data_IF_176598933088
#
_entry.id   IF_176598933088
#
_cell.length_a   1.000
_cell.length_b   1.000
_cell.length_c   1.000
_cell.angle_alpha   90.00
_cell.angle_beta   90.00
_cell.angle_gamma   90.00
#
_symmetry.space_group_name_H-M   'P 1'
#
loop_
_entity.id
_entity.type
_entity.pdbx_description
1 polymer ?
#
# COMPACT_ATOMS: atom_id res chain seq x y z
N UNK A 1 1.96 7.20 -14.84
CA UNK A 1 2.92 7.55 -13.41
C UNK A 1 2.03 6.35 -12.56
N UNK A 2 0.66 6.01 -12.50
CA UNK A 2 -0.59 5.24 -11.85
C UNK A 2 -0.51 4.02 -12.80
N UNK A 3 0.14 3.70 -14.02
CA UNK A 3 0.03 3.18 -15.12
C UNK A 3 1.76 2.05 -14.51
N UNK A 4 2.89 2.63 -14.25
CA UNK A 4 2.97 0.98 -14.07
C UNK A 4 2.96 0.67 -12.51
N UNK A 5 2.23 1.11 -11.65
CA UNK A 5 2.29 0.42 -10.42
C UNK A 5 0.97 -0.52 -10.17
N UNK A 6 -0.10 -0.65 -10.96
CA UNK A 6 -0.78 -1.73 -11.13
C UNK A 6 -0.35 -2.08 -11.83
N UNK A 7 0.61 -2.32 -13.12
CA UNK A 7 1.32 -3.78 -13.41
C UNK A 7 2.47 -4.27 -12.86
N UNK A 8 3.07 -3.40 -11.76
CA UNK A 8 3.93 -3.90 -10.83
C UNK A 8 2.87 -4.87 -9.44
N UNK A 9 1.83 -4.15 -9.12
CA UNK A 9 1.52 -4.62 -7.53
C UNK A 9 0.31 -6.02 -8.37
N UNK A 10 -0.10 -5.95 -9.73
CA UNK A 10 -1.34 -6.99 -10.35
C UNK A 10 -0.35 -8.19 -11.44
N UNK A 11 0.75 -8.11 -11.28
CA UNK A 11 1.67 -8.39 -12.38
C UNK A 11 1.36 -9.78 -12.96
N UNK A 12 1.65 -9.98 -14.59
CA UNK A 12 2.16 -10.82 -14.70
C UNK A 12 3.61 -10.38 -16.13
N UNK A 13 4.56 -10.60 -15.47
CA UNK A 13 5.72 -10.63 -15.76
C UNK A 13 6.38 -11.97 -16.80
N UNK A 14 5.94 -12.35 -17.97
CA UNK A 14 5.86 -13.85 -18.14
C UNK A 14 7.51 -14.59 -18.27
N UNK A 15 8.30 -13.72 -18.10
CA UNK A 15 9.73 -13.73 -18.05
C UNK A 15 10.29 -13.81 -16.24
N UNK A 16 9.68 -13.43 -15.54
CA UNK A 16 9.62 -13.40 -14.13
C UNK A 16 8.91 -14.57 -12.83
N UNK A 17 7.56 -14.86 -14.06
CA UNK A 17 6.75 -15.69 -13.52
C UNK A 17 7.23 -17.41 -13.21
N UNK A 18 8.27 -17.80 -13.86
CA UNK A 18 8.70 -19.10 -13.78
C UNK A 18 9.17 -19.37 -12.49
N UNK A 19 10.01 -18.29 -11.78
CA UNK A 19 10.00 -18.70 -10.40
C UNK A 19 10.50 -17.53 -9.50
N UNK A 20 9.65 -16.42 -9.28
CA UNK A 20 9.63 -15.19 -8.18
C UNK A 20 10.36 -15.56 -7.43
N UNK A 21 11.78 -15.41 -6.39
CA UNK A 21 11.99 -15.31 -5.23
C UNK A 21 11.20 -14.92 -4.66
N UNK A 22 10.57 -15.19 -3.08
CA UNK A 22 9.98 -14.68 -2.17
C UNK A 22 10.35 -12.82 -1.84
N UNK A 23 11.09 -12.79 -2.23
CA UNK A 23 12.17 -11.34 -1.90
C UNK A 23 11.41 -10.35 -2.87
N UNK A 24 11.37 -10.59 -4.21
CA UNK A 24 10.73 -9.83 -5.20
C UNK A 24 9.26 -8.93 -4.71
N UNK A 25 8.60 -9.85 -4.66
CA UNK A 25 7.09 -9.71 -4.52
C UNK A 25 6.47 -8.25 -2.78
N UNK A 26 7.59 -8.89 -2.10
CA UNK A 26 8.06 -7.88 -0.51
C UNK A 26 7.99 -6.38 -1.31
N UNK A 27 9.31 -6.21 -2.03
CA UNK A 27 9.89 -5.04 -2.23
C UNK A 27 8.46 -4.55 -3.23
N UNK A 28 7.62 -4.97 -3.67
CA UNK A 28 6.93 -4.26 -5.19
C UNK A 28 5.48 -3.47 -4.57
N UNK A 29 4.97 -4.56 -3.27
CA UNK A 29 3.90 -3.56 -2.70
C UNK A 29 4.68 -2.42 -1.80
N UNK A 30 5.70 -2.26 -1.20
CA UNK A 30 6.24 -1.70 -0.23
C UNK A 30 6.50 -0.24 -1.06
N UNK A 31 7.21 -0.39 -2.73
CA UNK A 31 7.18 0.62 -3.53
C UNK A 31 5.87 1.10 -3.92
N UNK A 32 5.34 0.25 -4.18
CA UNK A 32 3.52 0.76 -4.78
C UNK A 32 3.01 1.46 -3.97
N UNK A 33 3.08 1.44 -2.55
CA UNK A 33 2.18 1.99 -1.53
C UNK A 33 2.98 3.34 -1.79
N UNK A 34 3.60 4.13 -1.80
CA UNK A 34 4.29 5.42 -1.95
C UNK A 34 3.91 5.92 -3.39
N UNK A 35 3.71 5.46 -4.03
CA UNK A 35 3.78 5.85 -5.47
C UNK A 35 1.76 6.46 -5.53
N UNK A 36 1.37 5.31 -5.16
CA UNK A 36 -0.20 5.16 -4.63
C UNK A 36 -0.42 6.28 -4.28
N UNK A 37 0.37 6.76 -3.06
CA UNK A 37 -0.44 7.45 -2.19
C UNK A 37 -0.07 9.33 -2.85
N UNK A 38 1.13 9.01 -3.13
CA UNK A 38 1.63 10.58 -3.91
C UNK A 38 0.83 10.76 -5.36
N UNK A 39 0.48 9.80 -6.06
CA UNK A 39 -0.84 9.61 -7.25
C UNK A 39 -1.78 10.18 -6.47
N UNK A 40 -2.10 10.04 -5.91
CA UNK A 40 -3.43 10.08 -5.02
C UNK A 40 -3.12 11.67 -4.69
N UNK A 41 -2.59 12.21 -3.63
CA UNK A 41 -2.15 13.54 -3.65
C UNK A 41 -2.25 14.66 -5.14
N UNK A 42 -1.20 13.84 -5.70
CA UNK A 42 -1.44 14.96 -6.98
C UNK A 42 -2.45 14.94 -8.22
N UNK A 43 -3.40 13.80 -8.01
CA UNK A 43 -4.81 13.46 -9.02
C UNK A 43 -5.75 14.59 -8.16
N UNK A 44 -5.64 15.09 -6.72
CA UNK A 44 -6.56 15.79 -6.24
C UNK A 44 -6.21 17.11 -6.88
N UNK A 45 -4.56 17.71 -6.53
CA UNK A 45 -4.49 18.63 -6.87
C UNK A 45 -4.66 19.30 -8.26
N UNK A 46 -4.63 17.88 -8.97
CA UNK A 46 -5.39 18.50 -10.79
C UNK A 46 -6.29 18.00 -10.83
N UNK A 47 -7.27 17.88 -10.19
CA UNK A 47 -8.81 17.60 -10.52
C UNK A 47 -9.04 18.99 -9.59
N UNK A 48 -8.42 19.88 -8.41
CA UNK A 48 -8.97 21.45 -8.34
C UNK A 48 -8.75 22.00 -9.35
N UNK A 49 -8.19 22.01 -10.55
CA UNK A 49 -7.65 22.86 -11.92
C UNK A 49 -8.39 22.36 -12.77
N UNK A 50 -9.30 20.79 -12.95
CA UNK A 50 -10.27 20.96 -13.60
C UNK A 50 -10.46 19.71 -13.45
N UNK A 51 -11.62 19.15 -13.96
CA UNK A 51 -12.58 17.81 -14.24
C UNK A 51 -11.62 16.72 -14.97
N UNK A 52 -10.90 17.87 -15.75
CA UNK A 52 -10.06 16.69 -17.21
C UNK A 52 -8.64 16.33 -16.57
N UNK A 53 -8.48 17.10 -15.68
CA UNK A 53 -6.49 16.91 -15.47
C UNK A 53 -6.43 15.97 -14.73
N UNK A 54 -7.43 14.88 -14.10
CA UNK A 54 -6.56 13.92 -13.33
C UNK A 54 -7.74 13.07 -13.55
N UNK A 55 -7.61 11.71 -13.27
CA UNK A 55 -8.10 10.43 -13.14
C UNK A 55 -9.00 9.78 -11.74
N UNK A 56 -10.15 9.25 -12.27
CA UNK A 56 -11.14 8.84 -11.49
C UNK A 56 -10.14 8.73 -10.18
N UNK A 57 -10.63 9.28 -8.80
CA UNK A 57 -9.81 9.02 -7.65
C UNK A 57 -9.90 8.04 -6.83
N UNK A 58 -11.38 7.40 -6.76
CA UNK A 58 -11.89 6.06 -6.59
C UNK A 58 -10.97 4.81 -6.97
N UNK A 59 -9.90 4.96 -8.16
CA UNK A 59 -9.82 4.27 -8.73
C UNK A 59 -8.24 3.63 -8.10
N UNK A 60 -7.62 4.84 -7.75
CA UNK A 60 -6.44 5.41 -7.29
C UNK A 60 -6.91 4.78 -5.29
N UNK A 61 -7.64 5.18 -4.99
CA UNK A 61 -8.62 5.07 -3.36
C UNK A 61 -8.25 3.02 -3.43
N UNK A 62 -9.08 2.34 -4.62
CA UNK A 62 -8.83 1.04 -4.48
C UNK A 62 -8.07 0.44 -4.32
N UNK A 63 -6.88 1.10 -4.76
CA UNK A 63 -5.52 -0.15 -5.37
C UNK A 63 -4.19 0.56 -4.05
N UNK A 64 -4.51 2.08 -3.82
CA UNK A 64 -3.79 1.74 -2.43
C UNK A 64 -4.07 1.50 -1.24
N UNK A 65 -5.54 1.18 -1.09
CA UNK A 65 -6.35 0.01 0.34
C UNK A 65 -5.91 -1.20 0.29
N UNK A 66 -6.01 -1.47 -1.13
CA UNK A 66 -5.74 -2.63 -1.75
C UNK A 66 -4.10 -3.42 -0.94
N UNK A 67 -3.12 -2.33 -1.25
CA UNK A 67 -1.76 -2.49 -1.32
C UNK A 67 -1.20 -2.42 0.22
N UNK A 68 -2.24 -1.30 1.06
CA UNK A 68 -2.12 -0.85 2.45
C UNK A 68 -2.37 -2.53 3.12
N UNK A 69 -3.14 -2.67 3.07
CA UNK A 69 -4.19 -3.99 3.19
C UNK A 69 -3.37 -5.12 3.73
N UNK A 70 -2.56 -5.59 2.34
CA UNK A 70 -1.38 -6.59 1.74
C UNK A 70 0.07 -6.22 2.47
N UNK A 71 0.22 -5.12 2.45
CA UNK A 71 1.38 -5.01 3.24
C UNK A 71 1.20 -4.95 4.64
N UNK A 72 -0.20 -4.98 5.38
CA UNK A 72 -0.45 -5.12 6.97
C UNK A 72 -0.63 -6.13 7.15
N UNK A 73 -1.22 -7.40 6.40
CA UNK A 73 -1.19 -8.71 6.56
C UNK A 73 0.49 -9.36 6.48
N UNK A 74 0.97 -8.89 5.65
CA UNK A 74 3.05 -9.47 5.75
C UNK A 74 3.25 -9.29 6.90
N UNK A 75 2.61 -7.45 7.17
CA UNK A 75 3.72 -7.15 8.58
C UNK A 75 3.43 -7.98 9.56
N UNK A 76 1.67 -8.44 9.48
CA UNK A 76 1.12 -8.81 11.00
C UNK A 76 2.23 -10.87 10.64
N UNK A 77 2.46 -11.19 9.49
CA UNK A 77 2.77 -12.56 9.46
C UNK A 77 3.98 -12.43 9.89
N UNK A 78 5.03 -11.68 9.68
CA UNK A 78 6.42 -11.38 10.16
C UNK A 78 7.09 -11.43 11.81
N UNK A 79 5.42 -10.52 12.45
CA UNK A 79 5.67 -10.22 13.73
C UNK A 79 5.66 -11.69 14.74
N UNK A 80 4.44 -12.47 13.69
CA UNK A 80 3.95 -13.77 14.18
C UNK A 80 5.41 -14.76 14.49
N UNK A 81 5.68 -14.30 13.47
CA UNK A 81 7.38 -15.32 13.57
C UNK A 81 8.53 -15.79 14.57
N UNK A 82 8.31 -14.57 15.27
CA UNK A 82 9.27 -14.52 17.00
C UNK A 82 10.84 -14.79 16.46
N UNK A 83 10.91 -14.56 14.96
CA UNK A 83 12.66 -14.40 14.66
C UNK A 83 12.74 -12.79 14.78
N UNK A 84 14.38 -12.49 15.25
CA UNK A 84 14.15 -10.86 15.48
C UNK A 84 14.61 -10.20 13.88
N UNK A 85 14.92 -10.53 13.12
CA UNK A 85 14.79 -10.54 11.67
C UNK A 85 13.70 -9.55 11.13
N UNK A 86 12.94 -10.56 10.74
CA UNK A 86 11.44 -11.06 10.34
C UNK A 86 10.79 -9.96 10.98
N UNK A 87 10.30 -9.73 12.72
CA UNK A 87 9.95 -8.77 13.29
C UNK A 87 10.80 -7.45 12.47
N UNK A 88 11.65 -7.49 13.09
CA UNK A 88 12.39 -5.81 12.47
C UNK A 88 11.79 -5.63 11.32
N UNK A 89 11.27 -6.09 10.43
CA UNK A 89 11.23 -6.17 8.77
C UNK A 89 9.58 -5.69 9.09
N UNK A 90 9.01 -6.48 9.55
CA UNK A 90 7.92 -6.05 9.91
C UNK A 90 6.84 -4.92 10.43
N UNK A 91 7.74 -4.51 11.66
CA UNK A 91 7.72 -3.36 12.03
C UNK A 91 8.68 -2.51 11.74
N UNK A 92 9.62 -1.87 10.72
CA UNK A 92 10.05 -1.26 10.06
C UNK A 92 8.67 -0.84 8.86
N UNK A 93 8.10 -1.87 7.96
CA UNK A 93 7.19 -2.04 7.64
C UNK A 93 5.87 -0.82 7.92
N UNK A 94 5.55 -1.22 8.85
CA UNK A 94 5.01 -0.33 10.07
C UNK A 94 4.76 0.90 10.26
N UNK A 95 6.41 1.18 10.30
CA UNK A 95 6.71 3.06 10.64
C UNK A 95 6.94 3.38 9.65
N UNK A 96 7.68 2.94 8.41
CA UNK A 96 8.14 3.63 7.64
C UNK A 96 7.01 4.07 6.42
N UNK A 97 6.35 2.74 6.53
CA UNK A 97 5.15 2.76 5.42
C UNK A 97 3.66 2.92 5.69
N UNK A 98 3.39 2.03 6.60
CA UNK A 98 1.76 1.69 6.72
C UNK A 98 1.32 2.67 7.75
N UNK A 99 1.96 3.20 9.12
CA UNK A 99 1.14 4.72 10.21
C UNK A 99 1.12 5.57 9.15
N UNK A 100 2.39 5.80 8.60
CA UNK A 100 2.25 7.18 7.28
C UNK A 100 1.23 7.56 6.57
N UNK A 101 0.78 6.48 5.82
CA UNK A 101 0.16 5.99 5.24
C UNK A 101 -1.64 6.60 5.19
N UNK A 102 -1.71 5.48 6.88
CA UNK A 102 -3.18 5.53 7.59
C UNK A 102 -3.09 7.22 7.68
N UNK A 103 -2.19 8.00 8.15
CA UNK A 103 -2.59 9.66 8.79
C UNK A 103 -2.61 10.24 7.61
N UNK A 104 -1.86 10.15 6.39
CA UNK A 104 -2.12 10.73 5.36
C UNK A 104 -3.74 10.40 4.72
N UNK A 105 -3.94 9.11 4.95
CA UNK A 105 -5.90 8.99 4.24
C UNK A 105 -6.54 9.74 5.29
N UNK A 106 -6.48 9.40 6.98
CA UNK A 106 -7.03 10.44 7.65
C UNK A 106 -7.27 11.86 7.37
N UNK A 107 -6.25 12.54 7.25
CA UNK A 107 -6.15 13.88 6.91
C UNK A 107 -6.17 14.03 5.24
N UNK A 108 -7.17 13.77 4.77
CA UNK A 108 -7.42 13.55 3.02
C UNK A 108 -8.90 13.22 2.97
N UNK A 109 -9.84 13.87 3.31
CA UNK A 109 -11.23 13.91 3.33
C UNK A 109 -11.39 11.82 2.90
N UNK A 110 -11.53 11.23 4.26
CA UNK A 110 -11.54 10.19 4.34
C UNK A 110 -12.71 8.94 3.62
N UNK A 111 -12.86 8.33 2.95
CA UNK A 111 -14.03 7.27 2.62
C UNK A 111 -14.00 6.39 3.87
N UNK A 112 -15.39 5.84 3.43
CA UNK A 112 -15.78 5.07 4.66
C UNK A 112 -15.28 3.52 4.28
N UNK A 113 -14.61 3.67 2.85
CA UNK A 113 -14.18 2.41 2.55
C UNK A 113 -12.59 2.84 2.60
N UNK A 114 -12.29 3.79 3.12
CA UNK A 114 -10.99 3.63 3.45
C UNK A 114 -10.54 3.42 5.00
N UNK A 115 -11.90 4.18 5.84
CA UNK A 115 -12.19 3.72 7.29
C UNK A 115 -12.12 2.35 7.45
N UNK A 116 -12.98 1.72 6.91
CA UNK A 116 -13.05 0.36 7.44
C UNK A 116 -11.90 -0.57 7.13
N UNK A 117 -11.37 0.02 6.33
CA UNK A 117 -9.66 -0.80 6.20
C UNK A 117 -8.76 -0.46 7.21
N UNK A 118 -9.04 0.99 7.40
CA UNK A 118 -8.37 1.14 8.80
C UNK A 118 -8.58 0.69 10.09
N UNK A 119 -10.05 0.31 10.57
CA UNK A 119 -10.60 -0.53 11.49
C UNK A 119 -10.41 -1.92 11.35
N UNK A 120 -10.36 -2.06 10.26
CA UNK A 120 -9.83 -4.12 10.41
C UNK A 120 -8.38 -3.98 10.95
N UNK A 121 -7.40 -3.13 10.39
CA UNK A 121 -5.75 -3.22 10.88
C UNK A 121 -5.59 -2.82 12.24
N UNK A 122 -6.42 -1.82 12.72
CA UNK A 122 -6.15 -1.43 14.16
C UNK A 122 -7.09 -2.68 14.73
N UNK A 123 -7.97 -3.08 14.63
CA UNK A 123 -8.71 -4.55 15.44
C UNK A 123 -7.59 -5.55 15.01
N UNK A 124 -7.16 -6.11 13.90
CA UNK A 124 -5.76 -7.01 14.40
C UNK A 124 -4.42 -6.81 15.14
N UNK A 125 -4.10 -5.38 14.96
CA UNK A 125 -2.68 -5.26 15.98
C UNK A 125 -3.60 -5.26 17.44
N UNK A 126 -4.33 -4.28 17.59
CA UNK A 126 -5.17 -4.35 19.35
C UNK A 126 -5.50 -6.25 19.96
N UNK A 127 -6.05 -6.67 18.80
CA UNK A 127 -6.00 -8.16 19.33
C UNK A 127 -4.82 -8.88 19.97
N UNK A 128 -3.45 -8.77 19.69
CA UNK A 128 -2.65 -9.14 20.50
C UNK A 128 -1.85 -8.45 21.99
N UNK A 129 -2.90 -7.10 22.13
CA UNK A 129 -3.60 -6.58 23.63
C UNK A 129 -3.84 -7.54 24.47
N UNK A 130 -3.32 -8.15 25.65
CA UNK A 130 -3.74 -8.98 26.42
C UNK A 130 -3.70 -10.58 26.41
N UNK A 131 -3.10 -10.70 25.33
CA UNK A 131 -2.17 -12.12 24.52
C UNK A 131 -0.84 -12.59 25.23
N UNK A 132 -0.71 -13.09 25.69
CA UNK A 132 0.40 -13.63 25.84
C UNK A 132 1.33 -13.97 24.71
N UNK A 133 2.31 -13.04 24.58
CA UNK A 133 3.39 -13.25 23.59
C UNK A 133 4.33 -12.35 24.16
N UNK A 134 5.82 -13.03 23.64
CA UNK A 134 7.13 -12.90 23.59
C UNK A 134 6.91 -11.09 23.98
N UNK A 135 8.03 -11.18 24.76
CA UNK A 135 8.50 -9.97 26.03
C UNK A 135 9.23 -8.67 24.87
N UNK A 136 9.62 -8.99 23.96
CA UNK A 136 10.02 -8.47 22.80
C UNK A 136 9.36 -7.51 21.84
N UNK A 137 8.07 -8.71 21.65
CA UNK A 137 6.37 -8.48 20.45
C UNK A 137 6.00 -7.20 21.42
N UNK A 138 5.69 -7.64 22.65
CA UNK A 138 4.99 -6.95 23.78
C UNK A 138 5.75 -5.51 23.13
N UNK A 139 7.13 -5.41 23.93
CA UNK A 139 7.40 -4.03 23.33
C UNK A 139 7.58 -3.35 22.19
N UNK A 140 7.78 -3.91 21.03
CA UNK A 140 7.53 -3.51 19.81
C UNK A 140 6.00 -2.83 19.16
N UNK A 141 4.82 -4.06 19.90
CA UNK A 141 3.94 -3.63 19.59
C UNK A 141 3.31 -2.29 20.53
N UNK A 142 4.10 -1.88 22.22
CA UNK A 142 3.56 -0.48 23.00
C UNK A 142 4.36 0.56 22.02
N UNK A 143 5.32 0.24 21.32
CA UNK A 143 6.12 1.34 20.58
C UNK A 143 4.98 1.70 19.49
N UNK A 144 4.99 1.21 18.38
CA UNK A 144 3.83 1.55 17.02
C UNK A 144 2.52 1.55 17.49
N UNK A 145 1.81 1.27 18.03
CA UNK A 145 0.64 0.71 17.89
C UNK A 145 -0.15 2.29 18.55
N UNK A 146 0.46 3.15 19.66
CA UNK A 146 -0.43 4.10 19.72
C UNK A 146 -0.39 4.80 18.29
N UNK A 147 0.58 5.12 17.78
CA UNK A 147 0.80 6.20 16.23
C UNK A 147 -0.38 5.37 15.47
N UNK A 148 -0.27 3.91 15.53
CA UNK A 148 -1.34 3.46 14.53
C UNK A 148 -2.77 3.82 14.90
N UNK A 149 -3.29 4.11 16.69
CA UNK A 149 -4.23 4.57 16.36
C UNK A 149 -4.84 6.11 16.75
N UNK A 150 -3.42 6.60 16.38
CA UNK A 150 -3.60 8.27 17.15
C UNK A 150 -2.80 9.00 15.86
N UNK A 151 -3.94 9.30 15.06
CA UNK A 151 -2.85 9.98 13.99
C UNK A 151 -2.50 11.30 14.40
N UNK A 152 -3.00 12.24 15.28
CA UNK A 152 -2.70 13.22 15.90
C UNK A 152 -1.22 14.02 16.04
N UNK A 153 -0.17 12.49 16.45
CA UNK A 153 0.44 12.54 17.78
C UNK A 153 2.08 13.04 16.46
N UNK A 154 2.18 13.17 15.09
CA UNK A 154 3.75 13.48 14.68
C UNK A 154 2.90 14.05 13.16
N UNK A 155 4.01 14.80 13.04
CA UNK A 155 4.06 14.90 11.35
C UNK A 155 4.47 14.56 10.33
N UNK A 156 3.72 13.65 9.38
CA UNK A 156 3.52 12.66 8.74
C UNK A 156 4.50 13.12 7.67
N UNK A 157 5.62 12.24 7.06
CA UNK A 157 6.37 12.43 5.76
C UNK A 157 6.45 11.19 5.80
N UNK A 158 5.41 10.38 4.62
CA UNK A 158 5.92 8.87 3.33
C UNK A 158 7.18 9.58 2.92
N UNK A 159 7.83 8.90 2.68
CA UNK A 159 9.07 8.87 1.50
C UNK A 159 8.63 8.62 0.76
N UNK A 160 9.12 10.18 -0.49
CA UNK A 160 8.83 10.26 -1.53
C UNK A 160 9.87 9.30 -2.19
N UNK A 161 8.84 8.55 -3.26
CA UNK A 161 8.71 8.01 -3.92
C UNK A 161 9.78 8.15 -5.72
N UNK A 162 10.89 7.59 -6.16
CA UNK A 162 12.40 7.92 -7.21
C UNK A 162 11.44 8.44 -8.31
N UNK A 163 11.74 9.67 -8.80
CA UNK A 163 10.76 9.92 -9.91
C UNK A 163 11.36 9.30 -11.46
N UNK A 164 10.37 8.45 -12.03
CA UNK A 164 10.57 7.41 -12.71
C UNK A 164 10.48 8.77 -14.51
N UNK A 165 11.30 8.53 -14.84
CA UNK A 165 11.53 9.33 -16.29
C UNK A 165 10.74 8.46 -17.36
N UNK A 166 9.69 8.32 -18.54
CA UNK A 166 9.52 7.57 -19.13
C UNK A 166 10.25 7.81 -20.15
N UNK A 167 10.47 6.55 -20.78
CA UNK A 167 11.98 6.79 -22.27
C UNK A 167 11.46 7.36 -23.30
N UNK A 168 10.12 7.64 -23.36
CA UNK A 168 8.99 7.91 -24.59
C UNK A 168 7.58 8.46 -23.80
N UNK A 169 6.85 9.06 -24.59
CA UNK A 169 5.64 9.71 -24.24
C UNK A 169 4.57 7.71 -24.34
N UNK A 170 5.38 7.43 -25.85
CA UNK A 170 4.39 6.06 -26.10
C UNK A 170 4.55 5.00 -25.29
N UNK A 171 6.15 4.65 -24.30
CA UNK A 171 5.98 3.57 -23.34
C UNK A 171 4.72 3.92 -22.19
N UNK A 172 4.72 5.12 -22.14
CA UNK A 172 3.70 5.74 -21.14
C UNK A 172 2.08 5.15 -21.51
N UNK A 173 1.51 5.63 -22.63
CA UNK A 173 0.39 4.45 -23.17
C UNK A 173 0.22 3.64 -23.16
N UNK A 174 1.18 2.72 -23.99
CA UNK A 174 1.21 1.52 -23.85
C UNK A 174 1.41 0.53 -22.41
N UNK A 175 1.92 0.93 -21.66
CA UNK A 175 2.21 0.53 -20.49
C UNK A 175 0.93 0.61 -19.34
N UNK A 176 -0.12 1.89 -20.26
CA UNK A 176 -1.37 2.29 -19.18
C UNK A 176 -2.49 1.20 -19.59
N UNK A 177 -2.39 0.77 -21.23
CA UNK A 177 -3.17 -0.18 -21.73
C UNK A 177 -3.16 -1.35 -21.26
N UNK A 178 -1.42 -1.86 -20.84
CA UNK A 178 -1.49 -3.10 -20.51
C UNK A 178 -2.08 -3.45 -18.92
N UNK A 179 -1.78 -2.46 -18.01
CA UNK A 179 -2.97 -2.01 -16.53
C UNK A 179 -3.77 -2.12 -17.03
N UNK A 180 -4.62 -1.29 -17.54
CA UNK A 180 -6.46 -1.38 -17.65
C UNK A 180 -6.65 -2.95 -18.12
N UNK A 181 -5.64 -3.59 -19.22
CA UNK A 181 -6.30 -5.03 -19.71
C UNK A 181 -6.23 -6.03 -18.46
N UNK A 182 -5.25 -5.53 -17.98
CA UNK A 182 -4.91 -6.87 -17.03
C UNK A 182 -6.22 -6.32 -15.64
N UNK A 183 -6.64 -5.00 -15.77
CA UNK A 183 -7.82 -4.64 -14.24
C UNK A 183 -9.01 -5.50 -14.76
N UNK A 184 -9.11 -5.54 -16.17
CA UNK A 184 -10.17 -5.99 -17.18
C UNK A 184 -10.23 -7.27 -16.92
N UNK A 185 -9.12 -7.96 -16.86
CA UNK A 185 -8.95 -9.50 -17.53
C UNK A 185 -9.04 -10.54 -16.32
N UNK A 186 -9.16 -9.77 -14.83
CA UNK A 186 -9.68 -10.59 -13.71
C UNK A 186 -11.12 -10.64 -13.43
N UNK A 187 -11.95 -9.94 -14.44
CA UNK A 187 -13.78 -9.32 -13.87
C UNK A 187 -14.10 -10.50 -14.97
N UNK A 188 -13.15 -10.88 -15.70
CA UNK A 188 -14.07 -12.23 -16.84
C UNK A 188 -12.98 -13.28 -16.56
N UNK A 189 -13.51 -15.00 -16.33
CA UNK A 189 -14.85 -15.10 -17.24
C UNK A 189 -15.11 -16.60 -16.04
N UNK A 190 -16.66 -16.54 -15.40
CA UNK A 190 -17.26 -17.93 -15.43
C UNK A 190 -18.00 -18.30 -16.38
N UNK A 191 -17.48 -19.15 -17.20
CA UNK A 191 -18.87 -19.43 -18.37
C UNK A 191 -19.34 -21.14 -17.57
N UNK A 192 -20.80 -20.61 -17.62
CA UNK A 192 -21.54 -22.32 -17.00
C UNK A 192 -21.25 -22.99 -18.00
#
# INVERSE_FOLDING_TARGET
>A
MLTFYVSKVMGRDPVIDRYPPRSTENHRYQEALSYLVYAYQSNTTLLTKGPRRGVKESVIALYRRKCLLELNAKAASLFETNDDHSVTEGINVMNELIIPCIHLIINNDISKDDLDAIEIMRKHWCSYLGQDIAENLQLCLGEFLPRLLDPSAEIIVLKEPPTIRPNSPYDLCSRFAAVMESIQGISAVTVK
#
